data_IF_153178997682
#
_entry.id   IF_153178997682
#
_cell.length_a   1.000
_cell.length_b   1.000
_cell.length_c   1.000
_cell.angle_alpha   90.00
_cell.angle_beta   90.00
_cell.angle_gamma   90.00
#
_symmetry.space_group_name_H-M   'P 1'
#
loop_
_entity.id
_entity.type
_entity.pdbx_description
1 polymer ?
#
# COMPACT_ATOMS: atom_id res chain seq x y z
N UNK A 1 -2.50 16.90 20.64
CA UNK A 1 -3.03 15.13 20.86
C UNK A 1 -1.57 14.89 20.61
N UNK A 2 -0.47 14.44 21.92
CA UNK A 2 0.45 13.75 21.64
C UNK A 2 0.48 12.76 21.02
N UNK A 3 1.28 12.14 19.69
CA UNK A 3 1.49 11.50 18.80
C UNK A 3 2.01 10.60 19.17
N UNK A 4 1.31 9.18 19.68
CA UNK A 4 1.98 8.14 20.38
C UNK A 4 2.55 7.34 19.04
N UNK A 5 3.69 6.84 18.95
CA UNK A 5 4.49 6.52 17.58
C UNK A 5 5.11 5.17 18.70
N UNK A 6 4.05 3.78 18.42
CA UNK A 6 4.53 2.69 19.63
C UNK A 6 6.49 2.47 19.38
N UNK A 7 6.60 2.32 20.41
CA UNK A 7 8.00 1.58 20.54
C UNK A 7 8.11 0.33 19.64
N UNK A 8 8.96 0.17 18.73
CA UNK A 8 8.81 -1.40 17.77
C UNK A 8 10.11 -2.28 19.11
N UNK A 9 9.91 -3.06 19.06
CA UNK A 9 10.52 -4.36 19.93
C UNK A 9 11.78 -4.19 19.07
N UNK A 10 12.58 -5.31 19.67
CA UNK A 10 14.05 -5.66 19.60
C UNK A 10 14.05 -6.46 17.90
N UNK A 11 12.89 -7.43 18.22
CA UNK A 11 12.85 -8.04 17.23
C UNK A 11 12.21 -8.01 15.78
N UNK A 12 11.49 -6.86 15.90
CA UNK A 12 10.44 -6.12 14.95
C UNK A 12 11.69 -5.47 14.10
N UNK A 13 12.54 -4.60 15.10
CA UNK A 13 13.66 -3.69 14.72
C UNK A 13 14.75 -4.37 13.31
N UNK A 14 14.82 -6.06 14.11
CA UNK A 14 15.74 -6.62 13.57
C UNK A 14 15.33 -7.37 12.48
N UNK A 15 14.21 -7.61 12.32
CA UNK A 15 13.47 -8.28 10.57
C UNK A 15 13.30 -7.11 10.17
N UNK A 16 12.83 -6.02 10.48
CA UNK A 16 12.72 -4.87 9.41
C UNK A 16 14.09 -4.34 8.77
N UNK A 17 15.46 -4.47 9.38
CA UNK A 17 16.58 -3.87 8.86
C UNK A 17 17.29 -5.75 7.63
N UNK A 18 16.71 -7.01 8.36
CA UNK A 18 16.92 -7.48 7.58
C UNK A 18 16.55 -7.87 6.32
N UNK A 19 15.02 -7.14 6.49
CA UNK A 19 14.24 -6.72 5.06
C UNK A 19 14.59 -5.76 4.09
N UNK A 20 15.00 -4.66 5.28
CA UNK A 20 15.50 -4.06 3.72
C UNK A 20 17.49 -3.85 3.80
N UNK A 21 17.76 -4.57 4.23
CA UNK A 21 19.04 -4.98 3.51
C UNK A 21 19.16 -6.11 2.43
N UNK A 22 18.18 -7.31 2.83
CA UNK A 22 18.19 -7.81 1.72
C UNK A 22 17.30 -7.18 0.25
N UNK A 23 16.44 -6.87 0.56
CA UNK A 23 15.68 -6.01 -0.97
C UNK A 23 16.38 -5.06 -1.66
N UNK A 24 17.19 -4.37 -1.19
CA UNK A 24 18.30 -3.30 -1.40
C UNK A 24 19.27 -3.93 -1.67
N UNK A 25 19.86 -4.80 -1.47
CA UNK A 25 20.70 -5.58 -2.39
C UNK A 25 20.09 -5.56 -3.67
N UNK A 26 19.13 -6.30 -3.97
CA UNK A 26 18.25 -7.08 -5.44
C UNK A 26 18.18 -5.72 -5.83
N UNK A 27 18.85 -5.45 -6.55
CA UNK A 27 18.48 -4.58 -8.32
C UNK A 27 18.37 -3.28 -7.47
N UNK A 28 19.70 -2.59 -6.58
CA UNK A 28 19.73 -1.80 -6.03
C UNK A 28 18.14 -1.39 -4.86
N UNK A 29 17.00 -2.16 -5.07
CA UNK A 29 15.72 -2.22 -4.57
C UNK A 29 14.68 -1.98 -5.51
N UNK A 30 15.24 -2.24 -6.99
CA UNK A 30 14.31 -1.83 -8.11
C UNK A 30 13.31 -3.32 -7.81
N UNK A 31 13.57 -4.37 -7.32
CA UNK A 31 13.10 -5.20 -7.57
C UNK A 31 11.81 -4.89 -6.41
N UNK A 32 11.31 -4.48 -5.67
CA UNK A 32 10.19 -4.04 -5.55
C UNK A 32 9.71 -2.92 -6.01
N UNK A 33 10.07 -2.13 -6.74
CA UNK A 33 9.37 -0.89 -7.57
C UNK A 33 8.14 -1.73 -8.34
N UNK A 34 8.76 -2.86 -8.98
CA UNK A 34 7.71 -3.80 -10.39
C UNK A 34 7.20 -4.96 -9.44
N UNK A 35 7.18 -4.64 -7.86
CA UNK A 35 5.83 -5.41 -7.41
C UNK A 35 4.34 -4.82 -7.26
N UNK A 36 3.55 -5.89 -6.88
CA UNK A 36 2.52 -5.43 -6.62
C UNK A 36 2.00 -5.14 -4.95
N UNK A 37 1.56 -3.93 -4.31
CA UNK A 37 1.22 -4.03 -3.19
C UNK A 37 -0.20 -3.90 -3.01
N UNK A 38 -0.47 -4.79 -2.05
CA UNK A 38 -2.43 -4.83 -1.67
C UNK A 38 -2.36 -4.60 -0.31
N UNK A 39 -3.52 -3.79 0.11
CA UNK A 39 -3.98 -3.37 1.38
C UNK A 39 -5.14 -3.01 1.63
N UNK A 40 -5.60 -3.06 3.22
CA UNK A 40 -7.27 -2.73 3.13
C UNK A 40 -7.11 -1.14 4.10
N UNK A 41 -8.12 -0.86 3.45
CA UNK A 41 -8.04 0.77 4.46
C UNK A 41 -9.74 0.68 4.90
N UNK A 42 -9.93 1.43 6.58
CA UNK A 42 -11.56 1.49 6.79
C UNK A 42 -11.61 2.96 7.07
N UNK A 43 -11.89 3.62 6.00
CA UNK A 43 -12.98 4.78 6.30
C UNK A 43 -13.96 4.01 7.15
N UNK A 44 -15.03 5.36 6.60
CA UNK A 44 -16.65 4.81 7.09
C UNK A 44 -16.80 3.33 6.18
N UNK A 45 -16.41 3.76 5.26
CA UNK A 45 -16.45 2.31 4.22
C UNK A 45 -15.68 1.38 3.82
N UNK A 46 -15.33 0.25 4.01
CA UNK A 46 -14.35 -1.02 3.97
C UNK A 46 -13.85 -0.76 2.99
N UNK A 47 -12.23 -0.93 2.50
CA UNK A 47 -12.06 -0.54 1.42
C UNK A 47 -10.49 -1.39 0.82
N UNK A 48 -9.98 -2.73 -0.20
CA UNK A 48 -9.37 -2.95 -0.47
C UNK A 48 -8.61 -2.14 -1.97
N UNK A 49 -7.37 -2.01 -1.66
CA UNK A 49 -6.58 -1.44 -2.85
C UNK A 49 -5.83 -2.15 -2.77
N UNK A 50 -5.13 -2.36 -4.51
CA UNK A 50 -3.64 -2.73 -4.74
C UNK A 50 -2.89 -1.60 -6.02
N UNK A 51 -2.15 -1.59 -6.15
CA UNK A 51 -0.94 -0.75 -7.13
C UNK A 51 0.19 -1.43 -7.43
N UNK A 52 0.73 -0.98 -8.31
CA UNK A 52 1.50 -1.10 -9.45
C UNK A 52 2.44 0.07 -9.49
N UNK A 53 3.36 0.24 -9.69
CA UNK A 53 4.36 1.62 -10.63
C UNK A 53 4.04 1.77 -12.05
N UNK A 54 3.90 0.61 -12.82
CA UNK A 54 3.74 0.24 -14.20
C UNK A 54 2.11 -0.20 -14.40
N UNK A 55 1.55 -0.06 -14.79
CA UNK A 55 0.54 -0.79 -15.33
C UNK A 55 0.79 -1.40 -16.66
N UNK A 56 0.91 -2.84 -16.97
CA UNK A 56 1.34 -3.14 -17.95
C UNK A 56 -0.01 -4.07 -18.30
N UNK A 57 -0.08 -4.47 -19.40
CA UNK A 57 -1.03 -5.37 -20.16
C UNK A 57 -1.60 -6.30 -19.26
N UNK A 58 -0.92 -6.44 -17.74
CA UNK A 58 -1.36 -7.84 -17.35
C UNK A 58 -1.80 -7.28 -15.93
N UNK A 59 -1.87 -6.28 -15.42
CA UNK A 59 -2.18 -5.54 -14.29
C UNK A 59 -2.44 -4.04 -13.87
N UNK A 60 -3.25 -3.51 -13.33
CA UNK A 60 -4.03 -2.60 -13.01
C UNK A 60 -4.21 -1.79 -11.34
N UNK A 61 -4.13 -0.90 -11.26
CA UNK A 61 -3.97 -0.56 -9.38
C UNK A 61 -6.06 -0.57 -9.35
N UNK A 62 -6.56 -1.18 -8.59
CA UNK A 62 -7.75 -1.28 -8.10
C UNK A 62 -7.62 -0.96 -6.74
N UNK A 63 -9.19 -0.28 -7.23
CA UNK A 63 -10.10 -0.34 -5.75
C UNK A 63 -11.36 -1.15 -5.97
N UNK A 64 -11.91 -1.30 -4.63
CA UNK A 64 -12.86 -2.41 -4.23
C UNK A 64 -13.30 -2.03 -2.94
N UNK A 65 -14.82 -1.89 -3.01
CA UNK A 65 -15.65 -1.75 -1.59
C UNK A 65 -15.76 -3.01 -0.87
N UNK A 66 -15.43 -3.09 0.51
CA UNK A 66 -15.48 -4.54 1.17
C UNK A 66 -16.54 -4.80 1.51
N UNK A 67 -17.22 -5.61 1.38
CA UNK A 67 -19.04 -5.71 1.95
C UNK A 67 -19.11 -6.48 3.11
N UNK A 68 -19.10 -6.00 4.86
CA UNK A 68 -18.67 -6.73 5.77
C UNK A 68 -17.83 -6.75 5.76
N UNK A 69 -17.52 -8.13 6.72
CA UNK A 69 -15.57 -8.58 6.86
C UNK A 69 -15.22 -9.21 6.00
N UNK A 70 -14.32 -9.23 5.26
CA UNK A 70 -12.76 -9.60 4.81
C UNK A 70 -12.63 -10.94 5.14
N UNK A 71 -12.97 -12.09 4.16
CA UNK A 71 -12.70 -13.44 4.80
C UNK A 71 -11.87 -13.96 3.75
N UNK A 72 -11.11 -15.31 3.77
CA UNK A 72 -10.00 -15.49 3.23
C UNK A 72 -10.68 -16.18 2.02
N UNK A 73 -12.12 -15.91 1.68
CA UNK A 73 -12.14 -16.49 0.29
C UNK A 73 -12.38 -15.41 -0.45
N UNK A 74 -12.98 -14.56 0.09
CA UNK A 74 -13.53 -12.89 -0.81
C UNK A 74 -12.09 -12.81 -0.83
N UNK A 75 -11.35 -13.12 -0.09
CA UNK A 75 -9.80 -12.29 -0.56
C UNK A 75 -9.02 -12.62 -1.48
N UNK A 76 -9.02 -14.47 -1.72
CA UNK A 76 -8.71 -15.12 -2.88
C UNK A 76 -9.68 -15.06 -4.25
N UNK A 77 -10.74 -14.71 -4.38
CA UNK A 77 -11.64 -14.02 -5.41
C UNK A 77 -11.55 -12.76 -6.14
N UNK A 78 -10.74 -11.75 -4.82
CA UNK A 78 -10.67 -10.66 -5.30
C UNK A 78 -9.26 -10.64 -6.01
N UNK A 79 -8.17 -11.37 -5.60
CA UNK A 79 -6.96 -11.66 -6.50
C UNK A 79 -6.46 -12.32 -7.68
N UNK A 80 -7.95 -13.47 -7.85
CA UNK A 80 -7.97 -14.02 -8.54
C UNK A 80 -8.51 -13.00 -9.75
N UNK A 81 -9.51 -12.33 -9.38
CA UNK A 81 -10.32 -11.58 -10.32
C UNK A 81 -9.46 -9.94 -10.74
N UNK A 82 -9.02 -9.71 -9.94
CA UNK A 82 -8.38 -8.63 -10.19
C UNK A 82 -6.87 -8.23 -10.34
N UNK A 83 -6.00 -9.25 -9.74
CA UNK A 83 -4.63 -9.50 -10.40
C UNK A 83 -4.26 -10.53 -11.37
N UNK A 84 -5.43 -10.95 -11.91
CA UNK A 84 -5.63 -12.01 -13.11
C UNK A 84 -4.37 -13.11 -12.90
N UNK A 85 -5.12 -13.91 -11.74
CA UNK A 85 -4.22 -15.26 -11.68
C UNK A 85 -4.79 -16.25 -13.12
N UNK A 86 -4.27 -15.75 -14.19
CA UNK A 86 -4.46 -16.92 -15.35
C UNK A 86 -2.82 -16.98 -15.58
N UNK A 87 -2.39 -18.16 -15.05
CA UNK A 87 -1.63 -19.26 -15.51
C UNK A 87 -0.03 -18.85 -15.10
N UNK A 88 0.19 -17.32 -14.57
CA UNK A 88 1.82 -17.46 -14.34
C UNK A 88 2.05 -17.70 -12.61
N UNK A 89 3.09 -18.19 -12.46
CA UNK A 89 3.78 -18.03 -10.84
C UNK A 89 3.24 -16.75 -10.22
N UNK A 90 2.70 -16.62 -9.21
CA UNK A 90 2.82 -15.50 -8.13
C UNK A 90 3.92 -15.75 -7.37
N UNK A 91 4.86 -14.63 -7.07
CA UNK A 91 5.80 -15.00 -6.04
C UNK A 91 5.39 -13.88 -5.00
N UNK A 92 5.34 -14.49 -3.95
CA UNK A 92 4.68 -14.15 -2.64
C UNK A 92 6.09 -13.68 -1.82
N UNK A 93 6.22 -12.60 -1.41
CA UNK A 93 7.21 -11.99 -0.31
C UNK A 93 6.62 -12.34 0.65
N UNK A 94 7.02 -13.35 1.30
CA UNK A 94 6.99 -14.35 2.82
C UNK A 94 7.50 -13.89 4.17
N UNK A 95 8.27 -12.56 3.41
CA UNK A 95 9.04 -12.22 4.77
C UNK A 95 8.39 -10.61 5.10
N UNK A 96 7.67 -10.40 4.25
CA UNK A 96 7.50 -8.45 4.95
C UNK A 96 7.29 -8.58 6.65
N UNK A 97 8.48 -7.48 6.99
CA UNK A 97 8.54 -7.34 8.19
C UNK A 97 7.09 -7.44 8.95
N UNK A 98 6.64 -7.54 9.98
CA UNK A 98 5.98 -6.89 11.23
C UNK A 98 6.05 -5.77 11.32
N UNK A 99 4.49 -5.10 12.01
CA UNK A 99 4.33 -3.27 12.02
C UNK A 99 5.05 -2.81 11.31
N UNK A 100 4.74 -2.87 9.90
CA UNK A 100 5.71 -1.79 8.80
C UNK A 100 4.78 -1.32 7.64
N UNK A 101 3.91 -1.02 8.31
CA UNK A 101 2.84 0.17 7.66
C UNK A 101 3.52 1.71 7.07
N UNK A 102 4.72 2.05 7.69
CA UNK A 102 5.83 2.73 7.18
C UNK A 102 6.34 2.65 5.56
N UNK A 103 6.53 0.92 5.54
CA UNK A 103 7.05 0.68 4.04
C UNK A 103 6.14 0.47 3.35
N UNK A 104 4.78 0.42 3.88
CA UNK A 104 3.67 0.49 2.54
C UNK A 104 3.45 1.12 2.02
N UNK A 105 3.33 1.16 0.57
CA UNK A 105 3.37 1.94 -0.39
C UNK A 105 1.92 2.88 -0.45
N UNK A 106 0.53 1.96 -0.19
CA UNK A 106 -0.64 2.16 0.05
C UNK A 106 -0.99 2.87 1.19
N UNK A 107 -0.35 3.15 2.08
CA UNK A 107 -0.53 4.08 3.34
C UNK A 107 -0.14 5.03 2.82
N UNK A 108 0.51 5.85 1.95
CA UNK A 108 0.70 7.24 1.40
C UNK A 108 -0.37 7.40 0.62
N UNK A 109 -0.62 6.59 0.03
CA UNK A 109 -2.24 6.81 -0.58
C UNK A 109 -3.39 6.53 -0.43
N UNK A 110 -3.31 6.38 1.29
CA UNK A 110 -4.37 6.35 2.04
C UNK A 110 -4.43 7.87 2.66
N UNK A 111 -3.36 7.88 3.25
CA UNK A 111 -2.90 9.43 4.21
C UNK A 111 -3.23 10.44 2.79
N UNK A 112 -2.65 10.50 1.67
CA UNK A 112 -3.33 11.60 0.59
C UNK A 112 -4.66 11.79 0.21
N UNK A 113 -4.98 10.55 0.06
CA UNK A 113 -6.85 10.26 -0.33
C UNK A 113 -7.46 10.95 0.93
N UNK A 114 -6.93 10.86 2.01
CA UNK A 114 -7.69 11.53 3.48
C UNK A 114 -7.33 13.13 3.50
N UNK A 115 -6.18 13.62 3.12
CA UNK A 115 -5.70 15.07 3.39
C UNK A 115 -6.37 15.43 2.23
N UNK A 116 -6.65 14.89 1.29
CA UNK A 116 -7.01 15.77 -0.23
C UNK A 116 -8.78 15.80 -0.04
N UNK A 117 -9.50 14.82 0.51
CA UNK A 117 -10.90 14.68 1.25
C UNK A 117 -10.98 15.85 2.10
N UNK A 118 -10.06 16.58 3.05
CA UNK A 118 -10.11 17.51 4.26
C UNK A 118 -9.99 18.83 3.36
N UNK A 119 -8.95 18.83 2.45
CA UNK A 119 -8.63 19.88 1.44
C UNK A 119 -9.60 20.46 0.79
N UNK A 120 -10.18 19.75 -0.14
CA UNK A 120 -11.35 20.21 -0.61
C UNK A 120 -12.98 20.28 -0.07
N UNK A 121 -12.41 20.36 1.24
CA UNK A 121 -13.98 20.01 1.47
C UNK A 121 -14.86 18.92 1.16
N UNK A 122 -14.90 18.15 0.51
CA UNK A 122 -15.74 16.73 0.24
C UNK A 122 -15.83 16.57 1.11
N UNK A 123 -17.54 16.46 1.14
CA UNK A 123 -18.52 16.05 1.87
C UNK A 123 -19.26 14.39 1.29
N UNK A 124 -19.07 13.56 1.80
CA UNK A 124 -20.31 12.39 1.65
C UNK A 124 -21.26 12.27 2.77
N UNK A 125 -22.46 12.08 2.49
CA UNK A 125 -23.87 12.14 3.12
C UNK A 125 -24.02 10.56 3.38
N UNK A 126 -23.60 9.65 2.32
CA UNK A 126 -23.82 8.32 3.01
C UNK A 126 -22.64 7.52 2.22
N UNK A 127 -22.44 6.24 2.43
CA UNK A 127 -21.71 5.63 1.95
C UNK A 127 -21.34 5.27 0.44
N UNK A 128 -22.55 5.48 0.15
CA UNK A 128 -22.80 5.07 -1.69
C UNK A 128 -21.94 6.36 -2.16
N UNK A 129 -22.54 7.71 -1.78
CA UNK A 129 -21.88 9.02 -2.07
C UNK A 129 -20.30 9.38 -2.05
N UNK A 130 -19.81 8.35 -0.88
CA UNK A 130 -18.88 8.60 -0.29
C UNK A 130 -17.70 7.32 -1.42
N UNK A 131 -18.34 6.05 -1.67
CA UNK A 131 -17.39 5.20 -2.47
C UNK A 131 -17.60 5.80 -3.97
N UNK A 132 -18.01 6.90 -4.14
CA UNK A 132 -18.38 7.22 -5.87
C UNK A 132 -17.03 8.15 -5.54
N UNK A 133 -17.12 9.47 -4.64
CA UNK A 133 -15.84 10.06 -4.40
C UNK A 133 -14.38 9.23 -4.42
N UNK A 134 -14.22 8.08 -3.56
CA UNK A 134 -13.12 8.00 -3.52
C UNK A 134 -12.68 6.51 -4.78
N UNK A 135 -13.76 6.12 -5.15
CA UNK A 135 -13.49 5.40 -6.76
C UNK A 135 -13.42 6.60 -7.46
N UNK A 136 -13.54 7.98 -7.71
CA UNK A 136 -13.40 9.08 -8.57
C UNK A 136 -11.63 9.35 -8.31
N UNK A 137 -11.28 9.67 -7.00
CA UNK A 137 -10.57 10.29 -6.51
C UNK A 137 -8.87 8.87 -6.81
N UNK A 138 -9.25 7.78 -6.96
CA UNK A 138 -8.78 6.82 -7.09
C UNK A 138 -8.47 6.80 -8.52
N UNK A 139 -9.13 6.80 -8.90
CA UNK A 139 -9.14 7.14 -10.55
C UNK A 139 -7.95 8.15 -11.30
N UNK A 140 -8.28 9.08 -10.70
CA UNK A 140 -7.13 10.03 -10.52
C UNK A 140 -6.08 10.00 -10.74
N UNK A 141 -5.43 9.44 -9.50
CA UNK A 141 -4.33 9.39 -8.89
C UNK A 141 -3.69 8.19 -10.09
N UNK A 142 -4.43 7.00 -10.47
CA UNK A 142 -3.74 6.30 -11.86
C UNK A 142 -3.57 6.92 -12.69
N UNK A 143 -4.28 7.89 -13.36
CA UNK A 143 -3.44 8.93 -14.37
C UNK A 143 -2.78 10.10 -14.41
N UNK A 144 -2.89 10.18 -12.89
CA UNK A 144 -1.60 11.28 -12.47
C UNK A 144 -0.19 10.72 -12.14
N UNK A 145 -0.39 9.37 -12.44
CA UNK A 145 1.20 8.75 -12.17
C UNK A 145 1.52 8.81 -10.37
N UNK A 146 0.52 8.98 -9.43
CA UNK A 146 0.75 9.11 -8.38
C UNK A 146 1.50 7.77 -7.99
N UNK A 147 0.79 6.51 -8.29
CA UNK A 147 0.79 5.06 -7.96
C UNK A 147 2.63 4.79 -7.38
N UNK A 148 3.04 5.61 -9.15
CA UNK A 148 4.41 5.24 -9.46
C UNK A 148 5.25 6.11 -9.51
N UNK A 149 5.44 7.54 -8.58
CA UNK A 149 6.01 8.13 -8.16
C UNK A 149 6.19 7.46 -6.32
N UNK A 150 4.97 7.06 -5.63
CA UNK A 150 5.07 6.25 -4.11
C UNK A 150 5.77 4.96 -4.55
N UNK A 151 5.57 4.32 -5.27
CA UNK A 151 6.50 2.76 -5.44
C UNK A 151 7.85 3.26 -5.61
N UNK A 152 8.05 3.94 -6.72
CA UNK A 152 9.60 4.09 -7.07
C UNK A 152 10.54 5.23 -5.87
N UNK A 153 9.80 5.49 -4.74
CA UNK A 153 10.35 5.80 -3.64
C UNK A 153 10.64 4.26 -2.91
N UNK A 154 9.98 3.30 -2.79
CA UNK A 154 10.70 2.20 -2.16
C UNK A 154 12.03 1.85 -2.17
N UNK A 155 12.88 1.80 -2.75
CA UNK A 155 14.52 2.34 -2.37
C UNK A 155 15.30 3.01 -1.68
N UNK A 156 14.77 3.86 -1.42
CA UNK A 156 14.67 5.42 -0.41
C UNK A 156 13.75 4.81 1.05
N UNK A 157 13.31 4.39 0.99
CA UNK A 157 12.27 3.95 2.54
C UNK A 157 12.89 2.51 2.78
N UNK A 158 14.12 1.66 1.89
CA UNK A 158 14.75 0.78 2.51
C UNK A 158 16.07 1.16 3.21
N UNK A 159 16.54 1.98 2.52
CA UNK A 159 17.87 2.82 2.86
C UNK A 159 17.89 3.50 4.52
N UNK A 160 16.33 4.35 4.33
CA UNK A 160 15.96 4.96 5.42
C UNK A 160 15.65 3.95 6.66
N UNK A 161 15.44 2.31 6.80
CA UNK A 161 15.39 1.59 7.22
C UNK A 161 16.69 1.19 7.76
N UNK A 162 17.32 0.80 7.26
CA UNK A 162 19.02 0.89 7.20
C UNK A 162 19.30 1.58 8.56
N UNK A 163 19.20 3.22 8.20
CA UNK A 163 20.06 4.47 8.58
C UNK A 163 19.43 4.12 9.94
N UNK A 164 17.93 4.07 10.09
CA UNK A 164 17.69 4.45 11.56
C UNK A 164 17.54 2.89 12.08
N UNK A 165 18.42 1.72 12.04
CA UNK A 165 18.47 0.65 12.78
C UNK A 165 17.00 0.04 12.88
N UNK A 166 16.28 -0.04 11.68
CA UNK A 166 15.05 -1.06 12.42
C UNK A 166 13.71 -0.19 12.57
N UNK A 167 14.42 1.54 12.75
CA UNK A 167 13.03 1.96 13.60
C UNK A 167 11.95 2.62 12.09
N UNK A 168 10.93 3.23 13.00
CA UNK A 168 9.68 3.67 12.07
C UNK A 168 10.91 5.06 10.96
N UNK A 169 10.19 4.48 10.06
CA UNK A 169 10.60 5.63 8.85
C UNK A 169 9.31 6.73 8.30
N UNK A 170 9.48 8.33 8.18
CA UNK A 170 8.27 8.92 8.08
C UNK A 170 7.52 8.67 6.48
N UNK A 171 6.73 8.81 7.06
CA UNK A 171 5.55 8.53 5.25
C UNK A 171 5.65 10.44 4.91
N UNK A 172 6.04 10.47 3.34
CA UNK A 172 6.28 11.01 3.03
C UNK A 172 5.02 11.75 2.11
#
# INVERSE_FOLDING_TARGET
MASFVPVLDIETKRQRKIFATKYLQIDDGNMLTNAMFGDEQRFVVAVWGCCLSSVSNNGQNVLKKIDGRLDTKQYKDMLDHYVFISSKSIYVLCDWPKQSGDLMPLENVWIHMAQTFKDRDIVAFDTDSLWIELSALWKKLCVDGYFSDVIQGMPQRLREVIVKDGNWIRNN
#
